data_IF_340419983752
#
_entry.id   IF_340419983752
#
_cell.length_a   1.000
_cell.length_b   1.000
_cell.length_c   1.000
_cell.angle_alpha   90.00
_cell.angle_beta   90.00
_cell.angle_gamma   90.00
#
_symmetry.space_group_name_H-M   'P 1'
#
loop_
_entity.id
_entity.type
_entity.pdbx_description
1 polymer ?
#
# COMPACT_ATOMS: atom_id res chain seq x y z
N UNK A 1 -2.58 5.17 14.86
CA UNK A 1 -2.11 4.42 15.81
C UNK A 1 -3.04 3.28 16.39
N UNK A 2 -4.11 3.90 16.70
CA UNK A 2 -5.25 2.66 17.82
C UNK A 2 -6.14 2.29 16.63
N UNK A 3 -6.04 2.74 15.46
CA UNK A 3 -6.89 1.91 14.18
C UNK A 3 -6.34 0.74 13.78
N UNK A 4 -4.71 0.92 13.58
CA UNK A 4 -4.05 -0.59 13.30
C UNK A 4 -3.53 -1.45 14.18
N UNK A 5 -3.72 -0.97 15.85
CA UNK A 5 -3.63 -1.96 16.80
C UNK A 5 -4.72 -2.58 17.47
N UNK A 6 -5.96 -1.78 17.28
CA UNK A 6 -7.07 -3.07 17.20
C UNK A 6 -7.47 -4.39 16.97
N UNK A 7 -6.66 -4.82 15.59
CA UNK A 7 -6.93 -6.55 15.46
C UNK A 7 -5.78 -6.94 16.14
N UNK A 8 -4.60 -6.34 16.72
CA UNK A 8 -3.53 -7.51 17.54
C UNK A 8 -4.04 -7.18 19.06
N UNK A 9 -4.77 -6.33 19.50
CA UNK A 9 -5.34 -6.07 21.25
C UNK A 9 -6.61 -7.66 21.46
N UNK A 10 -7.36 -7.31 19.97
CA UNK A 10 -8.57 -8.52 20.31
C UNK A 10 -7.85 -10.07 20.01
N UNK A 11 -6.56 -10.02 19.43
CA UNK A 11 -5.68 -11.31 19.33
C UNK A 11 -5.00 -11.63 20.51
N UNK A 12 -4.18 -10.58 20.88
CA UNK A 12 -3.67 -10.70 22.81
C UNK A 12 -4.98 -10.98 23.57
N UNK A 13 -6.08 -10.47 23.49
CA UNK A 13 -7.12 -10.77 24.57
C UNK A 13 -7.52 -12.51 24.45
N UNK A 14 -7.65 -12.58 22.80
CA UNK A 14 -8.08 -14.09 22.77
C UNK A 14 -6.87 -15.47 23.58
N UNK A 15 -5.64 -14.41 23.58
CA UNK A 15 -4.35 -15.83 23.96
C UNK A 15 -4.50 -15.69 25.18
N UNK A 16 -4.42 -14.34 25.99
CA UNK A 16 -4.54 -14.00 27.84
C UNK A 16 -5.88 -15.66 28.43
N UNK A 17 -6.98 -15.36 27.56
CA UNK A 17 -8.25 -15.73 27.95
C UNK A 17 -8.03 -17.21 27.75
N UNK A 18 -6.94 -17.70 26.77
CA UNK A 18 -6.59 -18.84 26.63
C UNK A 18 -5.62 -19.91 27.75
N UNK A 19 -4.41 -18.72 27.66
CA UNK A 19 -3.61 -18.67 28.72
C UNK A 19 -4.26 -19.00 29.86
N UNK A 20 -5.04 -18.53 30.42
CA UNK A 20 -5.74 -18.49 31.67
C UNK A 20 -6.81 -20.07 31.89
N UNK A 21 -7.29 -20.46 31.22
CA UNK A 21 -8.11 -21.23 31.25
C UNK A 21 -7.05 -22.93 30.78
N UNK A 22 -6.01 -22.77 30.25
CA UNK A 22 -4.73 -23.80 30.52
C UNK A 22 -4.22 -23.95 31.84
N UNK A 23 -3.76 -22.61 32.42
CA UNK A 23 -3.49 -22.65 34.00
C UNK A 23 -4.17 -23.14 34.85
N UNK A 24 -5.56 -23.07 34.19
CA UNK A 24 -6.65 -23.42 35.40
C UNK A 24 -6.92 -24.78 35.47
N UNK A 25 -6.76 -25.62 34.12
CA UNK A 25 -7.02 -26.59 33.50
C UNK A 25 -5.51 -27.38 34.52
N UNK A 26 -4.51 -26.65 34.33
CA UNK A 26 -2.98 -27.45 34.69
C UNK A 26 -3.40 -27.34 36.80
N UNK A 27 -3.71 -26.54 36.90
CA UNK A 27 -3.92 -26.54 38.29
C UNK A 27 -5.04 -27.74 38.90
N UNK A 28 -6.23 -27.50 38.24
CA UNK A 28 -7.64 -28.64 38.66
C UNK A 28 -6.59 -30.01 38.62
N UNK A 29 -5.81 -30.66 37.65
CA UNK A 29 -4.98 -31.85 37.14
C UNK A 29 -4.27 -32.20 38.22
N UNK A 30 -3.62 -31.25 38.77
CA UNK A 30 -2.67 -30.87 40.21
C UNK A 30 -3.52 -31.39 41.23
N UNK A 31 -4.69 -30.68 41.59
CA UNK A 31 -5.72 -31.11 42.94
C UNK A 31 -6.32 -32.62 42.87
N UNK A 32 -6.34 -33.00 41.42
CA UNK A 32 -7.18 -34.48 41.45
C UNK A 32 -6.14 -35.03 41.39
N UNK A 33 -4.88 -34.96 41.01
CA UNK A 33 -3.97 -36.33 41.28
C UNK A 33 -3.60 -36.39 42.45
N UNK A 34 -3.41 -34.94 43.66
CA UNK A 34 -3.07 -34.98 45.09
C UNK A 34 -4.25 -35.28 45.56
N UNK A 35 -5.99 -35.18 45.48
CA UNK A 35 -6.60 -35.84 45.96
C UNK A 35 -7.06 -37.76 45.77
N UNK A 36 -6.46 -37.54 44.77
CA UNK A 36 -6.38 -39.47 44.37
C UNK A 36 -5.26 -40.18 45.18
N UNK A 37 -4.39 -39.66 45.29
CA UNK A 37 -2.81 -39.98 45.84
C UNK A 37 -3.31 -39.59 47.61
N UNK A 38 -3.89 -38.84 48.00
CA UNK A 38 -4.72 -38.67 49.58
C UNK A 38 -5.67 -39.88 49.90
N UNK A 39 -6.13 -40.19 48.93
CA UNK A 39 -7.41 -41.31 49.05
C UNK A 39 -6.89 -42.71 48.92
N UNK A 40 -6.10 -42.84 48.13
CA UNK A 40 -5.44 -44.04 48.33
C UNK A 40 -4.69 -44.26 49.46
N UNK A 41 -4.19 -42.91 50.09
CA UNK A 41 -3.63 -43.13 52.07
C UNK A 41 -4.78 -43.86 52.72
N UNK A 42 -6.29 -43.40 52.32
CA UNK A 42 -6.88 -43.47 53.66
C UNK A 42 -7.47 -45.04 53.21
N UNK A 43 -7.27 -45.76 54.72
CA UNK A 43 -7.60 -46.89 55.06
C UNK A 43 -9.20 -47.15 54.69
N UNK A 44 -10.14 -46.31 55.01
CA UNK A 44 -11.55 -45.86 54.86
C UNK A 44 -12.22 -46.10 53.60
N UNK A 45 -11.39 -45.98 52.94
CA UNK A 45 -11.78 -45.57 50.98
C UNK A 45 -12.31 -46.85 50.57
N UNK A 46 -13.20 -46.57 49.85
CA UNK A 46 -14.06 -47.61 48.98
C UNK A 46 -13.64 -47.79 47.68
N UNK A 47 -13.82 -48.62 47.40
CA UNK A 47 -13.25 -48.91 45.46
C UNK A 47 -13.87 -48.19 45.03
N UNK A 48 -15.28 -47.76 44.87
CA UNK A 48 -15.87 -47.06 44.32
C UNK A 48 -15.89 -45.09 44.04
N UNK A 49 -15.33 -44.77 45.33
CA UNK A 49 -14.96 -43.22 45.66
C UNK A 49 -13.61 -43.84 44.79
N UNK A 50 -12.31 -44.18 45.13
CA UNK A 50 -10.85 -44.69 44.73
C UNK A 50 -11.18 -44.22 43.16
N UNK A 51 -12.52 -45.27 42.56
CA UNK A 51 -12.49 -45.53 40.83
C UNK A 51 -12.77 -43.48 40.41
N UNK A 52 -14.14 -43.20 41.28
CA UNK A 52 -14.47 -41.68 40.84
C UNK A 52 -12.61 -40.72 40.68
N UNK A 53 -12.41 -40.64 41.73
CA UNK A 53 -10.95 -40.09 41.46
C UNK A 53 -10.07 -40.55 40.64
N UNK A 54 -10.04 -41.45 40.48
CA UNK A 54 -8.94 -42.00 39.33
C UNK A 54 -9.78 -41.16 37.99
N UNK A 55 -11.20 -41.32 37.81
CA UNK A 55 -11.53 -40.99 36.54
C UNK A 55 -11.68 -39.62 36.40
N UNK A 56 -11.64 -38.72 37.67
CA UNK A 56 -11.43 -37.30 37.72
C UNK A 56 -10.36 -37.08 37.05
N UNK A 57 -8.86 -38.12 37.72
CA UNK A 57 -7.66 -37.74 37.37
C UNK A 57 -7.60 -37.74 35.68
N UNK A 58 -7.89 -38.59 35.17
CA UNK A 58 -7.87 -38.75 33.46
C UNK A 58 -8.87 -38.05 32.73
N UNK A 59 -10.20 -37.53 33.20
CA UNK A 59 -10.61 -36.27 32.61
C UNK A 59 -9.65 -34.94 32.43
N UNK A 60 -9.41 -34.69 33.80
CA UNK A 60 -8.32 -33.46 33.98
C UNK A 60 -7.01 -33.34 33.25
N UNK A 61 -6.65 -34.40 32.84
CA UNK A 61 -5.42 -35.04 32.04
C UNK A 61 -6.00 -34.77 30.07
N UNK A 62 -7.03 -35.13 30.38
CA UNK A 62 -7.40 -35.16 28.40
C UNK A 62 -7.45 -33.59 28.30
N UNK A 63 -8.31 -32.27 29.58
CA UNK A 63 -8.52 -31.59 29.66
C UNK A 63 -7.31 -30.78 29.19
N UNK A 64 -6.20 -31.06 30.13
CA UNK A 64 -5.17 -30.06 29.70
C UNK A 64 -4.38 -30.82 28.11
N UNK A 65 -4.93 -31.82 27.75
CA UNK A 65 -4.21 -32.11 26.50
C UNK A 65 -5.26 -31.13 25.29
N UNK A 66 -6.04 -31.20 25.11
CA UNK A 66 -7.19 -30.46 24.62
C UNK A 66 -6.65 -28.93 24.51
N UNK A 67 -5.84 -28.23 25.52
CA UNK A 67 -5.40 -27.05 25.51
C UNK A 67 -3.98 -27.28 24.63
N UNK A 68 -3.18 -28.04 24.33
CA UNK A 68 -2.28 -28.23 23.66
C UNK A 68 -2.26 -28.17 22.40
N UNK A 69 -3.33 -29.82 21.73
CA UNK A 69 -3.20 -29.75 20.43
C UNK A 69 -4.77 -28.93 19.32
N UNK A 70 -3.52 -28.20 18.86
CA UNK A 70 -3.61 -27.46 18.24
C UNK A 70 -4.66 -28.00 16.66
N UNK A 71 -4.40 -28.88 16.70
CA UNK A 71 -4.53 -29.84 14.93
C UNK A 71 -6.10 -29.52 14.84
N UNK A 72 -7.21 -29.82 15.81
CA UNK A 72 -8.84 -29.66 16.18
C UNK A 72 -8.93 -27.91 16.40
N UNK A 73 -8.10 -27.28 16.13
CA UNK A 73 -8.42 -25.61 16.49
C UNK A 73 -8.55 -25.30 15.01
N UNK A 74 -10.20 -25.15 14.63
CA UNK A 74 -10.42 -24.50 13.27
C UNK A 74 -9.52 -23.25 12.88
N UNK A 75 -9.32 -22.47 13.55
CA UNK A 75 -8.34 -21.40 13.35
C UNK A 75 -6.97 -21.85 12.98
N UNK A 76 -6.30 -22.89 13.25
CA UNK A 76 -5.02 -23.32 12.95
C UNK A 76 -5.02 -23.72 11.43
N UNK A 77 -6.12 -24.20 10.87
CA UNK A 77 -5.81 -24.82 9.07
C UNK A 77 -6.66 -23.48 8.38
N UNK A 78 -7.12 -22.56 9.21
CA UNK A 78 -7.51 -21.14 8.34
C UNK A 78 -6.22 -20.51 8.61
N UNK A 79 -5.15 -20.11 9.25
CA UNK A 79 -4.08 -19.00 8.60
C UNK A 79 -3.30 -19.76 7.43
N UNK A 80 -3.43 -21.33 7.31
CA UNK A 80 -2.46 -21.95 6.22
C UNK A 80 -3.75 -21.48 4.90
N UNK A 81 -5.03 -21.62 4.90
CA UNK A 81 -6.24 -21.34 4.10
C UNK A 81 -5.69 -19.35 3.61
N UNK A 82 -5.76 -18.74 4.81
CA UNK A 82 -5.55 -17.18 4.35
C UNK A 82 -4.34 -16.93 4.06
N UNK A 83 -3.02 -17.79 3.72
CA UNK A 83 -1.78 -17.45 3.64
C UNK A 83 -2.32 -17.85 1.81
N UNK A 84 -2.82 -18.92 1.56
CA UNK A 84 -2.65 -19.66 0.64
C UNK A 84 -3.62 -18.73 -0.83
N UNK A 85 -4.62 -18.39 0.10
CA UNK A 85 -5.46 -17.58 -0.58
C UNK A 85 -4.49 -15.87 -1.06
N UNK A 86 -4.18 -15.57 -0.04
CA UNK A 86 -3.46 -14.05 -0.47
C UNK A 86 -2.13 -14.38 -1.11
N UNK A 87 -1.47 -15.68 -1.40
CA UNK A 87 -0.02 -16.04 -2.29
C UNK A 87 -1.03 -15.96 -3.60
N UNK A 88 -1.97 -16.97 -3.42
CA UNK A 88 -2.66 -17.38 -5.18
C UNK A 88 -3.40 -16.16 -5.61
N UNK A 89 -3.74 -14.94 -4.63
CA UNK A 89 -4.42 -13.78 -5.23
C UNK A 89 -3.44 -12.30 -5.79
N UNK A 90 -1.94 -12.47 -5.51
CA UNK A 90 -1.40 -11.79 -5.92
C UNK A 90 -1.12 -11.78 -7.77
N UNK A 91 -1.58 -10.43 -7.98
CA UNK A 91 -1.59 -10.15 -9.64
C UNK A 91 -0.20 -9.22 -9.66
N UNK A 92 0.76 -10.10 -10.73
CA UNK A 92 1.92 -9.62 -11.32
C UNK A 92 1.19 -8.27 -12.27
N UNK A 93 0.37 -8.87 -13.13
CA UNK A 93 0.37 -7.93 -14.48
C UNK A 93 -0.99 -6.48 -13.70
N UNK A 94 -1.57 -6.96 -12.08
CA UNK A 94 -1.82 -5.71 -11.50
C UNK A 94 -1.30 -4.71 -11.29
N UNK A 95 0.28 -5.15 -10.71
CA UNK A 95 0.94 -4.40 -10.24
C UNK A 95 1.83 -3.97 -10.74
N UNK A 96 2.66 -4.57 -12.00
CA UNK A 96 2.78 -3.31 -13.64
C UNK A 96 2.14 -2.55 -13.82
N UNK A 97 0.47 -2.83 -13.70
CA UNK A 97 -0.42 -1.55 -14.60
C UNK A 97 -0.76 -0.59 -13.33
N UNK A 98 -0.31 -0.91 -12.08
CA UNK A 98 -0.38 0.04 -11.43
C UNK A 98 0.80 0.68 -11.21
N UNK A 99 1.48 0.36 -11.65
CA UNK A 99 3.41 1.35 -11.75
C UNK A 99 3.22 1.80 -12.49
N UNK A 100 2.88 1.19 -13.86
CA UNK A 100 2.94 2.17 -15.25
C UNK A 100 1.63 3.47 -14.83
N UNK A 101 0.80 3.31 -14.06
CA UNK A 101 0.20 4.62 -14.18
C UNK A 101 0.53 5.39 -13.21
N UNK A 102 0.77 5.40 -11.99
CA UNK A 102 1.28 5.67 -11.06
C UNK A 102 2.90 6.53 -10.99
N UNK A 103 3.60 5.85 -11.69
CA UNK A 103 4.86 6.24 -11.43
C UNK A 103 5.78 5.77 -13.03
N UNK A 104 5.35 5.56 -14.25
CA UNK A 104 5.46 5.18 -15.54
C UNK A 104 4.96 6.10 -16.26
N UNK A 105 5.17 5.72 -17.86
CA UNK A 105 4.44 6.65 -19.02
C UNK A 105 3.02 6.65 -18.99
N UNK A 106 2.02 5.65 -17.41
CA UNK A 106 0.50 5.96 -17.68
C UNK A 106 0.34 7.33 -16.67
N UNK A 107 1.47 7.87 -16.44
CA UNK A 107 1.01 9.68 -15.64
C UNK A 107 0.92 10.48 -16.91
N UNK A 108 -0.26 10.94 -16.21
CA UNK A 108 -0.50 12.68 -17.35
C UNK A 108 0.59 13.25 -17.64
N UNK A 109 0.99 13.75 -18.46
CA UNK A 109 2.51 14.75 -18.58
C UNK A 109 1.53 15.72 -19.39
N UNK A 110 2.06 17.28 -19.17
CA UNK A 110 1.77 18.20 -19.50
C UNK A 110 2.78 18.52 -20.72
N UNK A 111 2.43 17.86 -21.89
CA UNK A 111 3.31 18.30 -22.92
C UNK A 111 3.76 19.62 -23.27
N UNK A 112 5.18 20.55 -23.63
CA UNK A 112 4.70 21.78 -23.99
C UNK A 112 3.95 21.95 -25.02
N UNK A 113 3.08 22.50 -25.27
CA UNK A 113 2.39 23.45 -26.40
C UNK A 113 2.48 24.59 -26.42
N UNK A 114 2.37 25.34 -27.74
CA UNK A 114 2.30 26.75 -28.10
C UNK A 114 1.42 27.52 -27.00
N UNK A 115 2.03 28.19 -26.33
CA UNK A 115 1.45 29.30 -25.69
C UNK A 115 1.23 30.75 -26.67
N UNK A 116 0.24 31.01 -26.66
CA UNK A 116 -0.05 32.21 -27.29
C UNK A 116 0.92 33.40 -26.12
N UNK A 117 1.22 34.55 -27.28
CA UNK A 117 1.58 35.59 -26.27
C UNK A 117 0.57 36.67 -25.66
N UNK A 118 0.49 36.29 -24.14
CA UNK A 118 -0.30 37.53 -23.55
C UNK A 118 0.63 38.58 -23.20
N UNK A 119 0.25 39.97 -22.97
CA UNK A 119 1.29 40.73 -22.42
C UNK A 119 1.23 41.02 -21.04
N UNK A 120 0.08 40.25 -20.59
CA UNK A 120 0.49 39.91 -19.06
C UNK A 120 1.06 39.15 -18.84
N UNK A 121 2.15 38.09 -19.38
CA UNK A 121 2.99 37.21 -18.85
C UNK A 121 4.56 38.10 -18.73
N UNK A 122 4.84 38.81 -19.01
CA UNK A 122 5.90 40.22 -19.02
C UNK A 122 5.78 40.44 -17.58
N UNK A 123 4.73 40.29 -17.12
CA UNK A 123 4.91 41.03 -15.71
C UNK A 123 5.42 40.38 -14.54
N UNK A 124 5.28 39.03 -14.66
CA UNK A 124 5.98 37.94 -14.05
C UNK A 124 7.61 37.29 -14.19
N UNK A 125 7.99 37.71 -15.60
CA UNK A 125 9.30 37.77 -15.94
C UNK A 125 10.00 38.31 -15.71
N UNK A 126 9.85 40.26 -15.93
CA UNK A 126 10.57 41.12 -15.70
C UNK A 126 10.61 41.59 -14.15
N UNK A 127 10.40 41.04 -13.28
CA UNK A 127 10.70 40.83 -11.68
C UNK A 127 11.18 39.99 -11.14
N UNK A 128 12.62 40.03 -11.77
CA UNK A 128 13.57 39.13 -10.90
C UNK A 128 14.87 40.40 -10.22
N UNK A 129 13.76 40.21 -8.66
CA UNK A 129 14.18 40.98 -8.18
C UNK A 129 15.76 40.34 -7.70
N UNK A 130 16.62 41.15 -7.39
CA UNK A 130 18.02 40.86 -6.75
C UNK A 130 17.45 40.16 -5.11
N UNK A 131 17.91 38.28 -4.97
CA UNK A 131 17.83 37.99 -3.70
C UNK A 131 19.42 38.47 -2.94
N UNK A 132 19.51 39.60 -1.73
CA UNK A 132 20.75 39.19 -0.79
C UNK A 132 20.89 37.53 -0.25
N UNK A 133 22.04 37.56 0.09
CA UNK A 133 22.34 36.00 0.61
C UNK A 133 21.86 36.13 2.06
N UNK A 134 21.79 34.20 2.23
CA UNK A 134 21.95 33.82 3.73
C UNK A 134 20.06 33.78 4.03
N UNK A 135 19.57 32.36 4.08
CA UNK A 135 18.74 32.14 4.75
C UNK A 135 17.74 31.07 3.93
N UNK A 136 17.83 30.31 4.54
CA UNK A 136 16.36 28.51 4.44
C UNK A 136 15.08 29.43 4.99
N UNK A 137 13.87 29.40 3.76
CA UNK A 137 12.68 29.52 4.43
C UNK A 137 11.77 28.97 2.88
N UNK A 138 10.71 27.83 3.61
CA UNK A 138 10.18 27.08 2.86
C UNK A 138 8.48 27.73 2.40
N UNK A 139 7.81 27.37 1.73
CA UNK A 139 6.69 27.07 1.40
C UNK A 139 5.52 27.41 0.14
N UNK A 140 4.90 27.11 -0.31
CA UNK A 140 3.81 27.58 -0.94
C UNK A 140 2.96 26.25 -1.36
N UNK A 141 2.16 25.69 -0.54
CA UNK A 141 0.90 24.61 -0.25
C UNK A 141 0.00 25.57 -1.35
N UNK A 142 -0.43 24.65 -2.40
CA UNK A 142 -1.68 25.49 -2.88
C UNK A 142 -2.99 24.45 -1.96
N UNK A 143 -4.27 24.64 -1.34
CA UNK A 143 -5.02 24.29 -0.87
C UNK A 143 -5.87 23.65 -1.62
N UNK A 144 -6.70 22.27 -1.41
CA UNK A 144 -7.34 21.71 -1.50
C UNK A 144 -8.88 22.52 -1.16
N UNK A 145 -9.52 22.78 -2.05
CA UNK A 145 -10.46 22.73 -2.20
C UNK A 145 -11.68 22.25 -3.79
N UNK A 146 -12.98 21.43 -3.47
CA UNK A 146 -13.62 20.44 -4.05
C UNK A 146 -14.12 21.53 -5.48
N UNK A 147 -14.00 21.29 -6.88
CA UNK A 147 -15.07 21.34 -7.84
C UNK A 147 -14.52 19.69 -8.52
N UNK A 148 -15.77 19.16 -8.64
CA UNK A 148 -15.89 17.82 -9.67
C UNK A 148 -15.91 17.91 -11.13
N UNK A 149 -15.33 16.31 -11.36
CA UNK A 149 -15.41 15.70 -12.22
C UNK A 149 -15.01 16.67 -13.51
N UNK A 150 -14.22 16.84 -14.28
CA UNK A 150 -14.00 16.96 -15.96
C UNK A 150 -13.07 16.17 -16.66
N UNK A 151 -13.53 14.75 -16.81
CA UNK A 151 -12.69 13.79 -17.91
C UNK A 151 -12.06 14.63 -18.98
N UNK A 152 -11.06 15.05 -19.13
CA UNK A 152 -10.46 15.68 -20.41
C UNK A 152 -9.79 14.64 -21.25
N UNK A 153 -10.57 13.73 -21.93
CA UNK A 153 -10.54 13.55 -22.75
C UNK A 153 -9.90 13.44 -24.15
N UNK A 154 -8.22 14.16 -24.06
CA UNK A 154 -7.56 14.30 -26.12
C UNK A 154 -7.43 12.87 -26.33
N UNK A 155 -7.76 11.54 -26.61
CA UNK A 155 -7.41 11.22 -27.17
C UNK A 155 -7.22 12.09 -29.08
N UNK A 156 -6.32 11.95 -29.41
CA UNK A 156 -5.93 12.88 -30.32
C UNK A 156 -4.87 11.60 -30.86
N UNK A 157 -5.53 10.88 -32.06
CA UNK A 157 -4.31 10.15 -33.11
C UNK A 157 -3.73 11.33 -33.75
N UNK A 158 -2.21 11.31 -33.79
CA UNK A 158 -1.59 11.97 -34.67
C UNK A 158 -1.45 11.63 -35.83
N UNK A 159 -1.81 12.67 -36.93
CA UNK A 159 -2.02 12.90 -38.07
C UNK A 159 -1.06 14.10 -38.71
N UNK A 160 0.30 13.70 -38.76
CA UNK A 160 1.30 14.53 -39.40
C UNK A 160 0.85 15.16 -40.97
N UNK A 161 0.35 16.17 -40.81
CA UNK A 161 0.32 16.62 -42.88
C UNK A 161 1.69 17.28 -42.80
N UNK A 162 2.29 17.26 -43.86
CA UNK A 162 3.58 17.59 -44.28
C UNK A 162 3.22 18.80 -44.99
N UNK A 163 3.63 20.11 -44.10
CA UNK A 163 3.66 21.14 -44.55
C UNK A 163 4.98 21.92 -45.05
N UNK A 164 4.82 21.94 -46.21
CA UNK A 164 6.34 22.68 -46.68
C UNK A 164 6.74 23.99 -46.35
N UNK A 165 8.02 23.82 -45.53
CA UNK A 165 8.37 25.36 -45.49
C UNK A 165 9.64 25.58 -45.77
N UNK A 166 9.92 27.07 -46.34
CA UNK A 166 10.93 27.73 -46.78
C UNK A 166 11.62 28.40 -46.40
N UNK A 167 12.93 28.15 -46.43
CA UNK A 167 13.79 28.72 -45.49
C UNK A 167 14.06 30.04 -46.14
N UNK A 168 13.79 31.60 -44.82
CA UNK A 168 14.27 33.07 -45.55
C UNK A 168 15.69 33.41 -45.04
N UNK A 169 16.18 32.54 -43.45
CA UNK A 169 17.05 32.82 -42.62
C UNK A 169 18.09 32.11 -42.77
N UNK A 170 19.40 32.25 -42.58
CA UNK A 170 20.34 30.94 -42.30
C UNK A 170 20.73 31.06 -41.02
N UNK A 171 20.96 29.76 -40.66
CA UNK A 171 21.42 29.28 -38.84
C UNK A 171 22.07 30.52 -38.38
N UNK A 172 21.34 30.84 -37.31
CA UNK A 172 21.84 31.87 -36.40
C UNK A 172 23.19 30.97 -35.10
N UNK A 173 24.23 31.88 -34.45
CA UNK A 173 24.80 31.25 -33.61
C UNK A 173 24.35 30.36 -32.31
N UNK A 174 22.84 30.03 -32.56
CA UNK A 174 22.49 29.67 -31.33
C UNK A 174 21.77 27.98 -32.35
N UNK A 175 21.95 27.93 -33.84
CA UNK A 175 21.61 26.93 -34.16
C UNK A 175 19.77 26.82 -34.91
N UNK A 176 19.62 28.07 -34.72
CA UNK A 176 18.11 28.27 -35.15
C UNK A 176 18.01 28.57 -36.48
N UNK A 177 16.97 28.34 -37.19
CA UNK A 177 16.74 29.10 -38.68
C UNK A 177 14.87 29.12 -38.64
N UNK A 178 15.44 30.80 -39.75
CA UNK A 178 13.75 31.56 -39.89
C UNK A 178 13.25 30.84 -41.11
N UNK A 179 11.93 30.27 -41.23
CA UNK A 179 11.02 29.81 -42.23
C UNK A 179 9.58 30.59 -42.35
N UNK A 180 9.15 29.88 -43.27
CA UNK A 180 7.58 30.78 -43.98
C UNK A 180 7.25 29.69 -44.30
N UNK A 181 5.82 29.13 -43.40
CA UNK A 181 4.83 28.19 -44.21
C UNK A 181 4.16 28.39 -45.10
N UNK A 182 3.34 28.16 -46.25
CA UNK A 182 2.60 27.94 -47.47
C UNK A 182 1.22 28.90 -46.62
N UNK A 183 0.80 28.93 -45.19
CA UNK A 183 0.05 29.70 -44.93
C UNK A 183 0.37 31.15 -44.61
N UNK A 184 1.63 31.77 -44.82
CA UNK A 184 2.49 32.87 -44.63
C UNK A 184 2.64 33.32 -43.56
N UNK A 185 2.24 32.46 -42.16
CA UNK A 185 3.54 32.15 -40.79
C UNK A 185 4.80 32.10 -41.04
N UNK A 186 5.27 32.91 -40.22
CA UNK A 186 6.74 33.17 -40.01
C UNK A 186 7.13 32.29 -38.88
N UNK A 187 7.78 31.52 -38.59
CA UNK A 187 9.01 30.91 -37.73
C UNK A 187 10.22 30.08 -37.40
N UNK A 188 10.41 29.90 -36.05
CA UNK A 188 11.99 29.28 -36.02
C UNK A 188 12.36 28.01 -36.03
N UNK A 189 12.58 27.62 -36.41
CA UNK A 189 13.05 25.89 -36.67
C UNK A 189 14.21 25.29 -36.26
N UNK A 190 14.47 24.43 -35.40
CA UNK A 190 16.02 23.98 -35.27
C UNK A 190 16.54 23.58 -36.61
N UNK A 191 17.90 23.61 -37.17
CA UNK A 191 18.81 23.46 -38.22
C UNK A 191 18.90 22.07 -38.29
N UNK A 192 18.68 21.51 -37.32
CA UNK A 192 18.87 19.49 -37.27
C UNK A 192 17.29 19.01 -38.30
N UNK A 193 15.89 19.65 -38.13
CA UNK A 193 14.92 19.15 -38.63
C UNK A 193 14.60 19.50 -40.32
N UNK A 194 15.53 20.11 -41.00
CA UNK A 194 15.94 20.04 -42.27
C UNK A 194 16.79 18.51 -43.00
N UNK A 195 16.11 17.24 -43.20
CA UNK A 195 17.13 16.46 -43.87
C UNK A 195 17.11 17.16 -45.55
N UNK A 196 18.47 16.72 -45.81
CA UNK A 196 19.16 17.33 -46.70
C UNK A 196 18.23 16.43 -48.32
#
# INVERSE_FOLDING_TARGET
FRKAQKPWAKKLKEVEAAKKTYHAACKEEKLATSRETNGKADPAMNPEQLKKLQDKVEKSKLEVEKHLDLSNVDSYGNVYRELEYAIKSADALEDLKWFKNNHGPGMSMNWPQFEEWSADLNRTLSRREKKPTDGVTLTGISQAGDQSSLQNKHSSHLSVQSEELTKIEDEDEQGWCKGRLNGGQVGLYPANYVES
#
